data_IF_860870650506
#
_entry.id   IF_860870650506
#
_cell.length_a   1.000
_cell.length_b   1.000
_cell.length_c   1.000
_cell.angle_alpha   90.00
_cell.angle_beta   90.00
_cell.angle_gamma   90.00
#
_symmetry.space_group_name_H-M   'P 1'
#
loop_
_entity.id
_entity.type
_entity.pdbx_description
1 polymer ?
#
# COMPACT_ATOMS: atom_id res chain seq x y z
N UNK A 1 23.87 -19.81 30.27
CA UNK A 1 22.54 -19.97 30.45
C UNK A 1 21.72 -19.05 29.11
N UNK A 2 21.64 -19.95 28.17
CA UNK A 2 20.72 -18.90 26.95
C UNK A 2 19.63 -19.55 27.21
N UNK A 3 18.97 -18.75 27.39
CA UNK A 3 17.49 -18.51 27.26
C UNK A 3 16.54 -18.65 25.37
N UNK A 4 16.78 -19.41 24.96
CA UNK A 4 16.55 -19.56 23.74
C UNK A 4 15.26 -18.81 23.32
N UNK A 5 15.43 -18.24 22.07
CA UNK A 5 14.56 -17.39 20.99
C UNK A 5 12.79 -18.33 21.27
N UNK A 6 11.93 -18.23 22.30
CA UNK A 6 10.37 -18.51 22.15
C UNK A 6 10.19 -17.84 20.67
N UNK A 7 9.31 -19.58 20.32
CA UNK A 7 9.04 -19.27 19.08
C UNK A 7 7.69 -18.53 18.70
N UNK A 8 8.73 -17.53 17.67
CA UNK A 8 8.15 -16.13 17.30
C UNK A 8 7.01 -16.25 16.51
N UNK A 9 6.00 -17.14 17.12
CA UNK A 9 4.54 -17.27 15.87
C UNK A 9 3.96 -16.14 15.60
N UNK A 10 3.27 -15.51 14.59
CA UNK A 10 2.59 -14.40 14.41
C UNK A 10 1.02 -14.96 14.59
N UNK A 11 -0.32 -14.46 15.10
CA UNK A 11 -1.42 -14.48 15.49
C UNK A 11 -2.40 -13.16 15.22
N UNK A 12 -3.41 -13.60 14.31
CA UNK A 12 -4.69 -12.29 14.52
C UNK A 12 -5.41 -12.53 15.28
N UNK A 13 -4.77 -11.27 15.38
CA UNK A 13 -5.87 -10.59 17.01
C UNK A 13 -7.51 -9.93 16.33
N UNK A 14 -7.26 -8.99 15.24
CA UNK A 14 -8.15 -8.13 14.98
C UNK A 14 -8.35 -8.08 12.95
N UNK A 15 -9.44 -7.83 12.49
CA UNK A 15 -9.46 -7.51 11.23
C UNK A 15 -9.86 -5.92 11.33
N UNK A 16 -9.33 -5.25 10.70
CA UNK A 16 -9.60 -3.98 10.79
C UNK A 16 -10.30 -3.33 9.60
N UNK A 17 -10.21 -3.82 7.99
CA UNK A 17 -10.28 -3.28 7.17
C UNK A 17 -10.56 -4.98 6.37
N UNK A 18 -11.95 -4.44 5.15
CA UNK A 18 -12.33 -5.23 4.55
C UNK A 18 -10.90 -5.29 3.37
N UNK A 19 -10.14 -4.91 2.88
CA UNK A 19 -9.33 -4.80 1.89
C UNK A 19 -8.14 -5.57 1.92
N UNK A 20 -7.92 -6.58 1.04
CA UNK A 20 -6.61 -7.68 1.07
C UNK A 20 -5.43 -7.16 0.10
N UNK A 21 -4.17 -7.33 1.07
CA UNK A 21 -2.82 -6.91 0.34
C UNK A 21 -3.25 -7.50 -1.17
N UNK A 22 -3.41 -8.28 -1.83
CA UNK A 22 -3.63 -8.48 -3.14
C UNK A 22 -4.67 -6.83 -3.88
N UNK A 23 -6.08 -6.91 -3.29
CA UNK A 23 -6.79 -5.65 -3.70
C UNK A 23 -6.31 -4.25 -3.79
N UNK A 24 -5.27 -4.12 -2.63
CA UNK A 24 -4.51 -2.88 -2.34
C UNK A 24 -3.35 -3.26 -3.71
N UNK A 25 -2.55 -4.12 -3.74
CA UNK A 25 -1.73 -3.79 -5.13
C UNK A 25 -2.22 -3.72 -6.85
N UNK A 26 -3.77 -3.95 -6.96
CA UNK A 26 -4.35 -4.25 -8.12
C UNK A 26 -4.64 -2.62 -8.24
N UNK A 27 -5.34 -2.11 -6.60
CA UNK A 27 -5.43 -0.59 -7.07
C UNK A 27 -3.94 0.32 -7.44
N UNK A 28 -2.79 0.30 -6.23
CA UNK A 28 -1.97 0.94 -6.15
C UNK A 28 -1.54 0.99 -7.52
N UNK A 29 -0.77 -0.59 -8.04
CA UNK A 29 -0.28 -0.42 -9.22
C UNK A 29 -0.78 -0.73 -10.45
N UNK A 30 -1.94 -0.09 -10.65
CA UNK A 30 -3.09 -0.34 -11.75
C UNK A 30 -1.98 0.85 -12.87
N UNK A 31 -2.31 0.20 -14.51
CA UNK A 31 -1.72 1.51 -14.99
C UNK A 31 -2.16 2.80 -15.76
N UNK A 32 -3.92 2.35 -15.33
CA UNK A 32 -4.84 3.43 -15.69
C UNK A 32 -5.14 4.11 -14.35
N UNK A 33 -5.44 4.81 -14.39
CA UNK A 33 -6.04 6.33 -13.03
C UNK A 33 -7.32 5.51 -12.71
N UNK A 34 -7.09 5.13 -11.22
CA UNK A 34 -8.44 5.14 -10.98
C UNK A 34 -8.83 5.63 -9.44
N UNK A 35 -9.75 6.82 -9.75
CA UNK A 35 -9.73 7.61 -8.17
C UNK A 35 -10.54 6.96 -7.26
N UNK A 36 -11.72 6.43 -7.78
CA UNK A 36 -12.55 5.28 -6.91
C UNK A 36 -11.59 4.48 -5.93
N UNK A 37 -11.03 3.85 -6.38
CA UNK A 37 -9.53 3.16 -5.77
C UNK A 37 -8.53 3.61 -5.15
N UNK A 38 -8.19 4.83 -5.63
CA UNK A 38 -7.58 5.62 -4.69
C UNK A 38 -8.05 6.01 -3.57
N UNK A 39 -9.19 6.36 -3.64
CA UNK A 39 -10.18 7.68 -2.46
C UNK A 39 -10.65 5.84 -1.41
N UNK A 40 -10.74 4.86 -2.07
CA UNK A 40 -11.10 3.88 -1.32
C UNK A 40 -9.73 3.58 -0.55
N UNK A 41 -8.58 3.06 -1.02
CA UNK A 41 -7.39 2.72 -0.50
C UNK A 41 -6.88 4.30 0.52
N UNK A 42 -6.79 4.94 0.04
CA UNK A 42 -6.37 6.19 1.06
C UNK A 42 -6.82 6.17 2.05
N UNK A 43 -8.06 5.83 2.12
CA UNK A 43 -8.91 5.94 3.71
C UNK A 43 -8.85 4.77 4.56
N UNK A 44 -8.10 3.40 4.32
CA UNK A 44 -8.10 2.44 4.99
C UNK A 44 -6.96 2.72 6.23
N UNK A 45 -7.61 2.14 6.85
CA UNK A 45 -6.80 2.41 8.32
C UNK A 45 -5.64 1.31 8.51
N UNK A 46 -4.45 2.34 8.83
CA UNK A 46 -3.12 1.38 8.84
C UNK A 46 -2.22 1.29 7.97
N UNK A 47 -2.96 1.93 6.97
CA UNK A 47 -2.34 2.29 5.24
C UNK A 47 -0.93 3.33 5.69
N UNK A 48 0.54 3.01 5.26
CA UNK A 48 1.65 3.61 5.24
C UNK A 48 1.10 5.29 5.05
N UNK A 49 1.59 6.12 5.85
CA UNK A 49 1.16 7.66 5.23
C UNK A 49 2.11 7.83 3.81
N UNK A 50 2.91 7.43 3.10
CA UNK A 50 3.96 7.53 2.03
C UNK A 50 2.78 6.97 1.05
N UNK A 51 1.83 6.19 1.32
CA UNK A 51 1.06 5.50 0.46
C UNK A 51 -0.52 6.84 0.25
N UNK A 52 -0.31 6.72 1.68
CA UNK A 52 -2.07 8.09 1.57
C UNK A 52 -1.39 9.18 0.77
N UNK A 53 -0.12 9.76 0.91
CA UNK A 53 0.31 11.09 0.32
C UNK A 53 0.58 10.60 -0.97
N UNK A 54 1.17 9.36 -1.49
CA UNK A 54 0.85 9.51 -3.48
C UNK A 54 -0.77 9.06 -3.84
N UNK A 55 -1.79 8.71 -3.03
CA UNK A 55 -2.58 8.66 -3.49
C UNK A 55 -3.56 10.13 -3.49
N UNK A 56 -3.04 10.74 -3.01
CA UNK A 56 -3.83 12.09 -2.65
C UNK A 56 -3.07 12.58 -3.63
N UNK A 57 -1.84 12.62 -3.90
CA UNK A 57 -1.23 13.29 -5.35
C UNK A 57 -1.67 12.82 -6.59
N UNK A 58 -2.19 11.47 -6.82
CA UNK A 58 -2.65 10.99 -8.25
C UNK A 58 -4.05 11.63 -8.32
N UNK A 59 -4.95 11.90 -7.13
CA UNK A 59 -6.36 12.49 -7.09
C UNK A 59 -5.88 13.84 -7.21
N UNK A 60 -5.42 14.61 -6.80
CA UNK A 60 -5.18 16.16 -7.16
C UNK A 60 -4.64 16.24 -8.62
N UNK A 61 -3.66 15.57 -9.28
CA UNK A 61 -2.84 15.40 -10.32
C UNK A 61 -3.37 15.41 -11.57
N UNK A 62 -4.56 13.68 -11.42
CA UNK A 62 -5.50 13.09 -12.24
C UNK A 62 -4.44 12.51 -13.09
N UNK A 63 -3.45 11.89 -12.26
CA UNK A 63 -2.32 10.83 -13.25
C UNK A 63 -1.07 10.35 -11.96
N UNK A 64 -0.74 9.14 -12.56
CA UNK A 64 -0.02 7.37 -12.08
C UNK A 64 1.59 8.75 -12.12
N UNK A 65 2.18 8.44 -10.82
CA UNK A 65 3.39 8.97 -10.98
C UNK A 65 4.88 7.67 -11.81
N UNK A 66 5.41 8.83 -12.26
CA UNK A 66 6.49 7.73 -13.38
C UNK A 66 7.23 6.36 -11.97
N UNK A 67 6.70 5.17 -12.62
CA UNK A 67 7.76 4.49 -11.47
C UNK A 67 9.42 3.85 -12.52
N UNK A 68 9.97 4.89 -13.17
CA UNK A 68 10.96 4.70 -14.04
C UNK A 68 12.21 4.06 -12.82
N UNK A 69 12.02 5.03 -12.12
CA UNK A 69 13.54 5.30 -11.19
C UNK A 69 13.26 3.96 -10.42
N UNK A 70 12.01 3.49 -9.47
CA UNK A 70 11.96 2.57 -8.82
C UNK A 70 12.15 1.39 -9.07
N UNK A 71 11.67 0.93 -10.69
CA UNK A 71 11.34 -0.45 -11.48
C UNK A 71 12.68 -0.89 -12.35
N UNK A 72 13.55 0.32 -12.10
CA UNK A 72 14.76 0.27 -13.21
C UNK A 72 15.94 0.89 -12.75
N UNK A 73 15.94 1.80 -11.95
CA UNK A 73 17.21 2.75 -11.56
C UNK A 73 17.26 3.73 -12.38
N UNK A 74 18.82 4.73 -12.30
CA UNK A 74 18.92 6.01 -13.34
C UNK A 74 18.81 5.37 -14.90
N UNK A 75 18.52 5.92 -16.05
CA UNK A 75 19.22 5.87 -17.18
C UNK A 75 20.55 5.79 -17.69
#
# INVERSE_FOLDING_TARGET
MMTGFKDARVYLKERRTDISVRDAMKIYFATKFYAQGYDRLASCEGLAASWVNSLHRRLDKKKIENWQMRLFGPA
#
